data_IF_948474043052
#
_entry.id   IF_948474043052
#
_cell.length_a   1.000
_cell.length_b   1.000
_cell.length_c   1.000
_cell.angle_alpha   90.00
_cell.angle_beta   90.00
_cell.angle_gamma   90.00
#
_symmetry.space_group_name_H-M   'P 1'
#
loop_
_entity.id
_entity.type
_entity.pdbx_description
1 polymer ?
#
# COMPACT_ATOMS: atom_id res chain seq x y z
N UNK A 1 12.34 2.39 -15.33
CA UNK A 1 11.51 3.88 -15.63
C UNK A 1 11.15 4.98 -16.44
N UNK A 2 10.26 5.25 -16.28
CA UNK A 2 10.33 6.83 -17.42
C UNK A 2 9.26 7.53 -16.15
N UNK A 3 9.98 8.09 -15.37
CA UNK A 3 8.88 9.45 -14.54
C UNK A 3 9.74 10.84 -14.58
N UNK A 4 8.65 11.99 -14.39
CA UNK A 4 9.32 13.49 -14.45
C UNK A 4 9.02 13.49 -13.21
N UNK A 5 9.98 12.72 -11.98
CA UNK A 5 10.49 13.49 -10.99
C UNK A 5 10.59 14.63 -10.52
N UNK A 6 10.29 15.06 -9.17
CA UNK A 6 10.58 16.12 -8.70
C UNK A 6 11.50 15.96 -7.19
N UNK A 7 12.14 17.00 -6.68
CA UNK A 7 12.58 16.92 -5.66
C UNK A 7 11.97 17.13 -4.79
N UNK A 8 10.51 15.94 -3.93
CA UNK A 8 9.71 16.03 -3.30
C UNK A 8 9.30 14.81 -2.46
N UNK A 9 8.68 14.51 -1.54
CA UNK A 9 8.68 13.58 -0.38
C UNK A 9 7.22 12.44 -1.11
N UNK A 10 6.68 13.47 -2.13
CA UNK A 10 5.35 12.86 -3.11
C UNK A 10 6.14 11.74 -4.02
N UNK A 11 7.56 12.18 -4.55
CA UNK A 11 8.22 11.32 -5.78
C UNK A 11 9.05 10.47 -5.30
N UNK A 12 9.80 10.81 -3.92
CA UNK A 12 10.14 9.76 -3.18
C UNK A 12 9.87 8.50 -2.95
N UNK A 13 8.52 8.81 -2.45
CA UNK A 13 7.60 7.67 -2.41
C UNK A 13 7.53 6.67 -3.64
N UNK A 14 6.98 7.88 -5.01
CA UNK A 14 6.50 7.27 -6.18
C UNK A 14 8.13 6.43 -6.95
N UNK A 15 9.24 6.71 -6.86
CA UNK A 15 10.64 6.37 -7.11
C UNK A 15 10.82 4.72 -6.34
N UNK A 16 10.55 4.80 -5.17
CA UNK A 16 10.44 3.11 -4.29
C UNK A 16 9.02 2.43 -4.81
N UNK A 17 8.32 2.90 -5.14
CA UNK A 17 7.60 2.53 -5.72
C UNK A 17 7.29 2.06 -6.74
N UNK A 18 8.12 2.44 -7.90
CA UNK A 18 8.54 2.28 -9.42
C UNK A 18 9.76 1.59 -9.17
N UNK A 19 10.76 2.01 -8.46
CA UNK A 19 11.55 0.41 -7.88
C UNK A 19 11.34 -0.89 -8.09
N UNK A 20 10.25 -0.76 -7.03
CA UNK A 20 9.77 -2.25 -6.35
C UNK A 20 9.09 -3.29 -8.17
N UNK A 21 8.22 -2.45 -9.02
CA UNK A 21 8.03 -3.18 -9.71
C UNK A 21 9.89 -3.46 -10.95
N UNK A 22 10.44 -2.66 -10.61
CA UNK A 22 11.78 -2.94 -11.59
C UNK A 22 12.32 -4.72 -10.52
N UNK A 23 12.27 -4.71 -9.75
CA UNK A 23 13.13 -5.54 -8.85
C UNK A 23 12.20 -6.74 -8.67
N UNK A 24 10.82 -6.52 -9.04
CA UNK A 24 9.99 -7.19 -9.54
C UNK A 24 9.95 -8.33 -10.73
N UNK A 25 10.55 -7.53 -11.75
CA UNK A 25 10.96 -7.78 -13.17
C UNK A 25 12.18 -8.56 -13.12
N UNK A 26 13.57 -8.08 -12.33
CA UNK A 26 14.35 -8.79 -12.64
C UNK A 26 14.17 -9.98 -11.82
N UNK A 27 13.90 -10.36 -10.58
CA UNK A 27 13.42 -11.75 -9.82
C UNK A 27 13.19 -12.33 -10.60
N UNK A 28 12.27 -12.20 -11.79
CA UNK A 28 11.07 -13.77 -12.21
C UNK A 28 11.96 -13.24 -14.21
N UNK A 29 12.76 -12.57 -14.37
CA UNK A 29 13.64 -12.47 -16.00
C UNK A 29 13.63 -14.02 -16.26
N UNK A 30 13.93 -14.82 -15.43
CA UNK A 30 13.96 -16.20 -15.96
C UNK A 30 12.98 -17.29 -16.11
N UNK A 31 11.71 -16.54 -15.56
CA UNK A 31 10.68 -17.62 -15.96
C UNK A 31 10.58 -17.58 -17.68
N UNK A 32 9.69 -18.77 -17.89
CA UNK A 32 9.09 -18.39 -19.26
C UNK A 32 8.32 -17.34 -19.68
N UNK A 33 8.22 -16.48 -20.97
CA UNK A 33 7.29 -15.34 -21.13
C UNK A 33 6.31 -15.19 -20.65
N UNK A 34 5.41 -16.05 -20.80
CA UNK A 34 4.34 -16.44 -19.96
C UNK A 34 3.88 -16.34 -18.65
N UNK A 35 4.85 -16.72 -17.86
CA UNK A 35 4.80 -15.95 -16.29
C UNK A 35 5.32 -15.23 -15.85
N UNK A 36 6.35 -14.56 -16.70
CA UNK A 36 7.18 -12.99 -16.63
C UNK A 36 6.01 -11.90 -16.35
N UNK A 37 5.20 -12.08 -15.06
CA UNK A 37 4.42 -11.27 -14.60
C UNK A 37 4.26 -11.76 -12.94
N UNK A 38 3.48 -10.37 -12.29
CA UNK A 38 3.16 -10.93 -11.08
C UNK A 38 1.76 -11.72 -10.59
N UNK A 39 2.48 -12.42 -9.42
CA UNK A 39 0.62 -13.41 -8.99
C UNK A 39 -0.42 -12.96 -9.28
N UNK A 40 -0.21 -12.06 -8.73
CA UNK A 40 -1.91 -10.80 -9.48
C UNK A 40 -0.90 -9.41 -9.79
N UNK A 41 -2.04 -8.85 -10.33
CA UNK A 41 -1.61 -7.20 -10.75
C UNK A 41 -1.65 -6.37 -9.13
N UNK A 42 -1.93 -6.51 -8.38
CA UNK A 42 -2.14 -6.25 -6.52
C UNK A 42 -1.05 -6.60 -6.26
N UNK A 43 0.14 -7.89 -6.50
CA UNK A 43 1.23 -7.93 -5.73
C UNK A 43 2.10 -7.14 -6.61
N UNK A 44 2.21 -6.32 -8.20
CA UNK A 44 3.24 -5.59 -8.07
C UNK A 44 2.86 -4.45 -7.93
N UNK A 45 1.78 -4.10 -7.55
CA UNK A 45 1.74 -3.08 -6.56
C UNK A 45 1.74 -2.87 -5.28
N UNK A 46 2.16 -4.11 -4.63
CA UNK A 46 2.55 -4.12 -3.25
C UNK A 46 4.06 -4.24 -2.97
N UNK A 47 4.82 -4.34 -3.34
CA UNK A 47 6.45 -4.48 -3.68
C UNK A 47 7.03 -3.29 -2.85
N UNK A 48 6.73 -2.33 -3.99
CA UNK A 48 7.56 -1.22 -3.62
C UNK A 48 6.77 -1.03 -2.11
N UNK A 49 5.77 -0.29 -2.13
CA UNK A 49 4.78 0.09 -0.80
C UNK A 49 5.32 -0.49 0.14
N UNK A 50 5.64 -2.31 0.27
CA UNK A 50 5.73 -2.81 1.20
C UNK A 50 7.25 -2.21 2.24
N UNK A 51 7.87 -1.98 1.14
CA UNK A 51 9.32 -1.54 1.25
C UNK A 51 9.71 -0.15 2.06
N UNK A 52 8.78 0.73 1.27
CA UNK A 52 8.25 1.85 1.77
C UNK A 52 8.14 2.38 3.26
N UNK A 53 6.99 1.09 3.45
CA UNK A 53 6.48 1.30 4.95
C UNK A 53 7.67 1.43 5.92
N UNK A 54 8.87 0.48 5.58
CA UNK A 54 10.15 0.67 6.14
C UNK A 54 11.27 1.70 5.84
N UNK A 55 10.83 2.54 5.12
CA UNK A 55 11.98 3.54 4.14
C UNK A 55 11.16 4.64 5.41
N UNK A 56 10.00 4.76 5.49
CA UNK A 56 9.07 5.90 6.41
C UNK A 56 8.96 5.78 7.78
N UNK A 57 10.51 5.32 8.28
CA UNK A 57 10.24 5.33 9.65
C UNK A 57 11.70 6.51 10.14
N UNK A 58 11.48 7.23 11.16
CA UNK A 58 12.88 8.32 11.81
C UNK A 58 14.12 7.61 11.55
N UNK A 59 14.34 6.18 12.00
CA UNK A 59 16.13 5.32 11.88
C UNK A 59 16.17 5.40 10.33
N UNK A 60 15.67 5.31 9.52
CA UNK A 60 15.75 5.27 8.25
C UNK A 60 16.35 6.50 7.38
N UNK A 61 15.24 7.57 7.77
CA UNK A 61 15.38 9.09 6.90
C UNK A 61 16.61 9.53 8.12
N UNK A 62 16.81 9.19 8.86
CA UNK A 62 18.26 9.72 9.43
C UNK A 62 19.38 9.20 8.73
N UNK A 63 19.34 7.58 8.53
CA UNK A 63 20.45 6.98 8.18
C UNK A 63 20.78 7.37 6.38
N UNK A 64 19.71 8.17 5.68
CA UNK A 64 19.77 8.77 4.66
C UNK A 64 20.05 10.25 4.87
N UNK A 65 20.75 10.51 5.80
CA UNK A 65 20.57 11.94 6.08
C UNK A 65 19.54 13.07 5.92
N UNK A 66 18.26 12.84 5.28
CA UNK A 66 16.92 13.76 5.61
C UNK A 66 16.68 14.27 6.75
N UNK A 67 16.68 13.56 8.16
CA UNK A 67 16.37 14.17 8.83
C UNK A 67 17.64 14.56 9.90
N UNK A 68 17.53 15.51 11.00
CA UNK A 68 18.57 15.37 12.27
C UNK A 68 18.92 14.97 13.41
N UNK A 69 19.97 14.72 13.59
CA UNK A 69 19.76 13.86 15.32
C UNK A 69 18.63 14.07 16.26
N UNK A 70 18.13 15.92 16.32
CA UNK A 70 17.03 16.53 16.99
C UNK A 70 15.87 16.40 16.83
N UNK A 71 15.54 15.71 15.33
CA UNK A 71 14.56 15.13 14.73
C UNK A 71 14.61 13.82 14.79
N UNK A 72 15.87 13.03 15.14
CA UNK A 72 15.24 11.49 15.68
C UNK A 72 15.01 11.39 16.76
N UNK A 73 15.17 12.13 17.58
CA UNK A 73 14.95 11.67 19.15
C UNK A 73 13.79 12.45 19.38
N UNK A 74 12.80 13.27 18.69
CA UNK A 74 11.53 14.01 18.76
C UNK A 74 10.44 12.31 18.69
N UNK A 75 10.50 12.26 20.25
CA UNK A 75 9.16 11.04 20.03
C UNK A 75 8.08 11.08 19.51
N UNK A 76 7.48 12.79 19.07
CA UNK A 76 6.49 13.05 17.94
C UNK A 76 6.60 12.25 16.57
N UNK A 77 7.77 12.51 16.09
CA UNK A 77 8.81 12.31 14.54
C UNK A 77 7.30 10.98 14.37
N UNK A 78 7.77 9.73 14.95
CA UNK A 78 7.04 8.70 14.34
C UNK A 78 5.68 8.60 14.26
N UNK A 79 4.85 9.36 14.88
CA UNK A 79 3.56 9.80 14.87
C UNK A 79 2.75 10.51 13.74
N UNK A 80 3.95 11.28 13.76
CA UNK A 80 3.82 12.59 12.45
C UNK A 80 3.43 11.47 11.36
N UNK A 81 5.12 10.57 10.80
CA UNK A 81 4.77 9.86 9.53
C UNK A 81 4.11 9.35 9.75
N UNK A 82 3.55 8.45 10.60
CA UNK A 82 2.71 7.63 10.59
C UNK A 82 0.80 8.14 9.93
N UNK A 83 0.66 9.30 10.59
CA UNK A 83 -0.12 10.20 10.00
C UNK A 83 0.14 10.04 8.25
N UNK A 84 1.10 10.53 8.22
CA UNK A 84 1.24 11.29 6.62
C UNK A 84 1.19 10.23 5.80
N UNK A 85 1.70 8.86 6.42
CA UNK A 85 0.97 8.01 5.26
C UNK A 85 -0.06 7.44 5.53
N UNK A 86 -0.87 7.25 6.66
CA UNK A 86 -2.28 7.48 6.96
C UNK A 86 -3.33 8.05 5.85
N UNK A 87 -2.79 9.76 5.94
CA UNK A 87 -3.64 10.53 5.05
C UNK A 87 -3.46 9.80 3.21
N UNK A 88 -2.53 9.17 2.79
CA UNK A 88 -1.75 8.49 1.80
C UNK A 88 -2.86 7.67 1.41
N UNK A 89 -2.79 6.67 2.52
CA UNK A 89 -3.13 5.10 2.26
C UNK A 89 -4.60 4.94 2.49
N UNK A 90 -5.47 5.24 3.77
CA UNK A 90 -6.18 5.42 4.30
C UNK A 90 -7.03 5.62 3.13
N UNK A 91 -7.50 6.99 2.07
CA UNK A 91 -8.38 7.73 1.74
C UNK A 91 -8.37 6.62 0.20
N UNK A 92 -7.53 6.45 0.16
CA UNK A 92 -6.64 5.56 -1.03
C UNK A 92 -7.70 3.88 -1.17
N UNK A 93 -7.69 3.38 -0.23
CA UNK A 93 -8.45 2.01 -0.12
C UNK A 93 -10.36 2.34 -0.69
N UNK A 94 -11.08 3.12 -0.21
CA UNK A 94 -12.29 3.30 -0.71
C UNK A 94 -12.51 3.95 -1.58
N UNK A 95 -11.59 4.76 -2.17
CA UNK A 95 -11.53 5.28 -3.35
C UNK A 95 -11.31 4.36 -4.57
N UNK A 96 -9.88 3.81 -4.10
CA UNK A 96 -9.54 2.21 -5.70
C UNK A 96 -10.98 1.30 -5.58
N UNK A 97 -11.67 1.01 -4.69
CA UNK A 97 -12.86 -0.08 -4.61
C UNK A 97 -13.91 0.95 -5.29
N UNK A 98 -14.23 2.53 -5.21
CA UNK A 98 -14.84 2.90 -6.13
C UNK A 98 -14.98 2.76 -7.47
N UNK A 99 -13.40 2.90 -7.79
CA UNK A 99 -13.00 3.15 -9.72
C UNK A 99 -13.54 2.11 -10.13
N UNK A 100 -13.50 0.71 -9.73
CA UNK A 100 -13.63 -1.00 -10.11
C UNK A 100 -14.93 -1.25 -9.83
N UNK A 101 -15.83 -0.81 -8.79
CA UNK A 101 -17.08 -1.08 -8.88
C UNK A 101 -18.03 -0.59 -10.13
N UNK A 102 -17.97 1.00 -10.16
CA UNK A 102 -18.03 1.76 -10.45
C UNK A 102 -17.88 1.23 -12.93
N UNK A 103 -17.03 1.20 -13.00
CA UNK A 103 -16.71 -0.11 -13.97
C UNK A 103 -17.61 -0.95 -14.26
N UNK A 104 -17.07 -2.35 -12.90
CA UNK A 104 -18.08 -3.04 -13.19
C UNK A 104 -19.68 -3.12 -13.03
N UNK A 105 -20.07 -2.28 -12.95
CA UNK A 105 -21.54 -1.97 -12.85
C UNK A 105 -22.09 -1.23 -14.03
N UNK A 106 -21.12 -0.74 -14.82
CA UNK A 106 -20.91 -0.05 -16.25
C UNK A 106 -20.96 -1.37 -17.29
N UNK A 107 -19.91 -2.23 -17.29
CA UNK A 107 -19.74 -3.81 -18.11
C UNK A 107 -20.61 -4.50 -17.86
N UNK A 108 -21.51 -4.33 -16.34
CA UNK A 108 -22.59 -5.19 -16.18
C UNK A 108 -23.87 -4.79 -16.58
N UNK A 109 -23.78 -3.23 -17.22
CA UNK A 109 -25.32 -2.62 -17.87
C UNK A 109 -26.00 -2.01 -16.73
N UNK A 110 -25.33 -1.95 -15.90
CA UNK A 110 -26.33 -1.39 -14.71
C UNK A 110 -26.18 -0.05 -14.72
N UNK A 111 -25.41 0.41 -14.70
CA UNK A 111 -25.08 1.94 -15.04
C UNK A 111 -25.11 2.12 -16.47
N UNK A 112 -26.38 2.73 -16.77
CA UNK A 112 -26.55 3.39 -18.19
C UNK A 112 -25.82 4.71 -18.49
N UNK A 113 -25.41 5.18 -19.72
CA UNK A 113 -24.93 6.12 -20.22
C UNK A 113 -25.53 7.26 -19.29
N UNK A 114 -26.68 7.54 -19.09
CA UNK A 114 -27.50 9.06 -18.89
C UNK A 114 -27.14 9.00 -17.23
N UNK A 115 -26.55 8.10 -16.93
CA UNK A 115 -26.20 8.22 -15.04
C UNK A 115 -24.62 7.92 -14.74
N UNK A 116 -23.66 7.71 -16.53
CA UNK A 116 -22.56 7.59 -15.55
C UNK A 116 -21.92 8.92 -14.60
N UNK A 117 -22.12 10.01 -14.83
CA UNK A 117 -21.74 10.83 -13.69
C UNK A 117 -22.77 11.04 -12.26
N UNK A 118 -23.42 10.69 -12.14
CA UNK A 118 -24.15 10.78 -10.81
C UNK A 118 -23.95 9.42 -10.15
N UNK A 119 -23.77 8.25 -10.94
CA UNK A 119 -23.51 7.35 -10.11
C UNK A 119 -21.84 7.13 -9.48
N UNK A 120 -21.10 7.40 -10.21
CA UNK A 120 -19.79 8.24 -9.99
C UNK A 120 -19.74 9.20 -8.64
N UNK A 121 -20.28 9.96 -8.83
CA UNK A 121 -20.60 10.64 -7.52
C UNK A 121 -21.30 9.96 -6.01
N UNK A 122 -22.45 9.23 -6.45
CA UNK A 122 -23.25 8.65 -5.93
C UNK A 122 -22.19 7.65 -4.76
N UNK A 123 -21.43 7.01 -5.82
CA UNK A 123 -20.32 5.30 -4.96
C UNK A 123 -19.63 6.50 -4.16
N UNK A 124 -18.83 7.97 -4.54
CA UNK A 124 -18.15 8.85 -3.61
C UNK A 124 -18.91 9.01 -2.23
N UNK A 125 -19.73 9.76 -2.27
CA UNK A 125 -20.75 10.01 -1.60
C UNK A 125 -20.86 8.38 -0.17
N UNK A 126 -21.72 7.59 -0.88
CA UNK A 126 -22.03 6.47 0.25
C UNK A 126 -20.38 5.85 1.10
N UNK A 127 -19.56 4.96 -0.40
CA UNK A 127 -18.78 5.28 0.65
C UNK A 127 -17.36 5.71 1.22
N UNK A 128 -16.80 7.07 0.57
CA UNK A 128 -15.95 7.69 0.91
C UNK A 128 -16.55 9.28 2.00
N UNK A 129 -17.65 9.90 1.64
CA UNK A 129 -17.98 10.90 1.97
C UNK A 129 -17.95 11.90 1.76
N UNK A 130 -17.30 11.54 0.42
CA UNK A 130 -17.28 13.15 -0.94
C UNK A 130 -18.44 13.31 -1.90
N UNK A 131 -18.21 15.13 -1.79
CA UNK A 131 -19.43 15.47 -2.99
C UNK A 131 -18.59 16.35 -3.52
N UNK A 132 -18.93 16.76 -4.80
CA UNK A 132 -18.10 17.58 -5.83
C UNK A 132 -18.35 19.00 -4.91
N UNK A 133 -17.90 20.16 -4.92
CA UNK A 133 -18.07 21.22 -5.12
C UNK A 133 -19.00 21.81 -5.40
N UNK A 134 -19.76 21.86 -6.62
CA UNK A 134 -20.98 22.73 -7.47
C UNK A 134 -21.70 21.19 -8.01
N UNK A 135 -22.28 21.27 -8.44
CA UNK A 135 -23.97 20.41 -8.87
C UNK A 135 -23.29 19.91 -10.50
N UNK A 136 -23.21 18.91 -10.37
CA UNK A 136 -22.37 17.96 -11.67
C UNK A 136 -23.58 16.86 -11.88
N UNK A 137 -24.01 17.39 -13.30
CA UNK A 137 -25.03 16.95 -14.40
C UNK A 137 -24.21 15.55 -15.33
N UNK A 138 -25.08 14.95 -16.28
CA UNK A 138 -24.18 14.19 -17.34
C UNK A 138 -23.87 15.17 -18.47
N UNK A 139 -23.60 15.83 -18.59
CA UNK A 139 -23.10 16.68 -19.27
C UNK A 139 -21.46 16.43 -18.84
N UNK A 140 -21.83 15.89 -18.17
CA UNK A 140 -19.66 15.95 -17.61
C UNK A 140 -19.55 14.12 -17.09
N UNK A 141 -18.23 14.02 -17.12
CA UNK A 141 -18.00 12.71 -17.19
C UNK A 141 -16.43 12.54 -16.54
N UNK A 142 -16.51 12.89 -15.18
CA UNK A 142 -15.53 12.97 -13.99
C UNK A 142 -14.67 12.00 -13.77
N UNK A 143 -15.56 10.72 -13.50
CA UNK A 143 -14.54 9.95 -14.15
C UNK A 143 -13.59 9.22 -15.04
N UNK A 144 -13.62 9.99 -15.94
CA UNK A 144 -12.81 10.40 -17.03
C UNK A 144 -11.29 11.17 -16.43
N UNK A 145 -12.00 11.91 -15.77
CA UNK A 145 -10.65 12.89 -14.78
C UNK A 145 -9.66 11.99 -14.83
N UNK A 146 -9.60 11.32 -14.01
CA UNK A 146 -8.75 9.53 -13.42
C UNK A 146 -7.75 8.76 -14.42
N UNK A 147 -6.47 8.90 -14.68
CA UNK A 147 -5.69 8.38 -15.75
C UNK A 147 -6.27 6.91 -16.16
N UNK A 148 -6.45 6.42 -14.99
CA UNK A 148 -6.20 4.56 -15.11
C UNK A 148 -8.15 4.42 -15.67
N UNK A 149 -8.87 5.12 -15.81
CA UNK A 149 -9.82 4.90 -16.55
C UNK A 149 -9.96 5.45 -18.06
N UNK A 150 -9.68 6.27 -18.90
CA UNK A 150 -9.24 6.47 -19.94
C UNK A 150 -8.15 5.47 -20.39
N UNK A 151 -7.02 5.30 -19.82
CA UNK A 151 -6.28 4.38 -20.05
C UNK A 151 -6.68 2.82 -20.29
N UNK A 152 -7.43 2.64 -19.47
CA UNK A 152 -7.96 1.01 -19.06
C UNK A 152 -7.47 0.36 -18.44
N UNK A 153 -6.65 0.94 -17.24
CA UNK A 153 -6.10 0.15 -16.47
C UNK A 153 -6.98 0.12 -15.26
N UNK A 154 -7.00 -1.57 -14.88
CA UNK A 154 -7.41 -2.12 -13.61
C UNK A 154 -7.42 -1.80 -12.62
N UNK A 155 -8.17 -1.12 -11.88
CA UNK A 155 -7.95 -0.51 -10.57
C UNK A 155 -8.03 -0.95 -9.15
N UNK A 156 -8.98 -2.11 -9.09
CA UNK A 156 -8.47 -3.32 -8.04
C UNK A 156 -7.19 -3.71 -7.68
N UNK A 157 -6.58 -3.64 -8.08
CA UNK A 157 -5.07 -3.76 -7.93
C UNK A 157 -4.79 -2.84 -7.16
N UNK A 158 -5.29 -1.83 -6.66
CA UNK A 158 -4.82 -0.70 -5.80
C UNK A 158 -4.96 -0.91 -4.47
N UNK A 159 -6.47 -1.58 -4.72
CA UNK A 159 -7.33 -1.74 -3.27
C UNK A 159 -6.95 -2.90 -2.58
N UNK A 160 -6.58 -4.19 -3.31
CA UNK A 160 -5.72 -5.65 -2.56
C UNK A 160 -4.42 -5.02 -2.20
N UNK A 161 -3.44 -4.45 -3.32
CA UNK A 161 -2.33 -3.98 -2.16
C UNK A 161 -2.37 -3.37 -1.10
N UNK A 162 -2.96 -2.34 -1.11
CA UNK A 162 -3.29 -1.72 0.34
C UNK A 162 -3.39 -2.90 1.52
N UNK A 163 -3.91 -3.47 1.30
CA UNK A 163 -3.30 -5.13 2.35
C UNK A 163 -2.41 -6.03 1.93
N UNK A 164 -2.24 -6.31 0.71
CA UNK A 164 -1.00 -7.00 0.68
C UNK A 164 0.20 -6.17 0.97
N UNK A 165 0.42 -4.87 0.88
CA UNK A 165 1.88 -4.45 0.99
C UNK A 165 2.18 -4.11 2.75
N UNK A 166 1.19 -4.18 3.74
CA UNK A 166 1.23 -3.93 4.97
C UNK A 166 1.52 -5.73 5.32
N UNK A 167 0.73 -6.42 4.62
CA UNK A 167 0.85 -7.97 4.95
C UNK A 167 2.46 -8.43 4.69
N UNK A 168 2.64 -8.04 3.96
CA UNK A 168 4.25 -8.25 2.78
C UNK A 168 5.24 -7.95 4.14
N UNK A 169 4.78 -6.73 4.50
CA UNK A 169 5.85 -5.70 5.50
C UNK A 169 5.86 -6.23 6.65
N UNK A 170 5.09 -7.06 7.21
CA UNK A 170 4.94 -7.70 8.67
C UNK A 170 5.54 -8.90 8.54
N UNK A 171 5.67 -9.86 7.41
CA UNK A 171 6.25 -10.45 7.49
C UNK A 171 7.95 -10.45 7.22
N UNK A 172 8.41 -9.41 6.79
CA UNK A 172 9.60 -8.63 6.18
C UNK A 172 9.72 -8.50 7.26
N UNK A 173 8.90 -7.41 8.65
CA UNK A 173 9.52 -7.17 9.69
C UNK A 173 9.85 -8.19 10.50
N UNK A 174 8.87 -8.74 10.54
CA UNK A 174 9.75 -10.11 11.88
C UNK A 174 10.69 -10.84 11.23
N UNK A 175 10.81 -11.48 9.85
CA UNK A 175 12.32 -11.34 9.44
C UNK A 175 13.75 -10.79 9.76
N UNK A 176 13.89 -9.42 9.23
CA UNK A 176 14.82 -8.46 9.99
C UNK A 176 14.48 -7.85 11.67
N UNK A 177 13.41 -8.23 12.36
CA UNK A 177 13.78 -8.38 13.76
C UNK A 177 14.41 -9.58 14.42
N UNK A 178 13.35 -10.79 14.52
CA UNK A 178 14.19 -11.99 15.15
C UNK A 178 15.06 -12.90 14.17
N UNK A 179 15.16 -12.52 13.36
CA UNK A 179 16.26 -13.21 11.98
C UNK A 179 17.77 -12.72 12.35
N UNK A 180 17.99 -11.96 13.28
CA UNK A 180 19.49 -11.19 13.60
C UNK A 180 20.63 -12.45 13.68
N UNK A 181 20.24 -13.64 14.07
CA UNK A 181 20.74 -14.35 14.43
C UNK A 181 21.45 -15.25 13.23
N UNK A 182 22.73 -15.06 12.67
CA UNK A 182 23.30 -15.48 10.92
C UNK A 182 22.84 -17.11 10.56
N UNK A 183 22.02 -18.16 11.58
CA UNK A 183 22.01 -19.41 11.96
C UNK A 183 20.58 -19.98 11.26
N UNK A 184 19.90 -19.23 10.03
CA UNK A 184 19.24 -20.21 9.45
C UNK A 184 17.49 -20.30 10.17
N UNK A 185 18.03 -20.45 11.69
CA UNK A 185 16.85 -20.25 12.65
C UNK A 185 16.45 -19.25 12.83
N UNK A 186 15.18 -19.37 13.01
CA UNK A 186 14.18 -17.79 13.83
C UNK A 186 14.75 -17.85 15.21
N UNK A 187 15.85 -16.61 15.66
CA UNK A 187 15.88 -16.64 16.94
C UNK A 187 14.79 -17.22 18.14
N UNK A 188 15.36 -18.00 19.04
CA UNK A 188 14.11 -18.27 20.13
C UNK A 188 13.75 -16.65 20.66
N UNK A 189 14.31 -15.91 20.36
CA UNK A 189 14.05 -14.29 20.90
C UNK A 189 13.77 -12.93 19.85
N UNK A 190 12.29 -12.30 19.61
CA UNK A 190 11.88 -11.69 18.98
C UNK A 190 11.44 -10.59 19.60
N UNK A 191 12.54 -9.76 19.67
CA UNK A 191 11.60 -8.46 20.39
C UNK A 191 10.45 -7.94 19.67
N UNK A 192 9.46 -7.55 20.48
CA UNK A 192 8.85 -6.44 20.17
C UNK A 192 8.85 -5.31 19.38
N UNK A 193 8.35 -4.78 18.02
CA UNK A 193 8.62 -3.51 17.69
C UNK A 193 7.33 -3.20 17.08
N UNK A 194 7.05 -1.99 17.50
CA UNK A 194 5.17 -1.59 16.58
C UNK A 194 5.61 -1.17 15.26
N UNK A 195 4.71 -2.39 14.42
CA UNK A 195 4.96 -2.46 12.79
C UNK A 195 5.47 -1.06 12.39
N UNK A 196 4.72 0.37 12.81
CA UNK A 196 5.14 1.37 12.11
C UNK A 196 6.50 1.50 12.46
N UNK A 197 7.71 1.03 13.36
CA UNK A 197 8.83 1.56 13.89
C UNK A 197 9.58 0.80 13.07
N UNK A 198 9.21 -0.43 12.43
CA UNK A 198 9.81 -1.52 11.82
C UNK A 198 11.01 -0.81 10.62
N UNK A 199 12.62 -0.96 10.71
CA UNK A 199 13.12 -0.74 9.69
C UNK A 199 13.47 -2.07 9.15
N UNK A 200 13.10 -2.60 8.12
CA UNK A 200 13.94 -3.83 7.39
C UNK A 200 15.28 -3.83 6.46
N UNK A 201 16.03 -1.94 6.85
CA UNK A 201 17.19 -1.88 6.10
C UNK A 201 18.39 -2.84 6.85
N UNK A 202 18.95 -3.40 5.81
CA UNK A 202 20.48 -4.50 6.04
C UNK A 202 19.74 -6.02 6.30
N UNK A 203 18.50 -6.24 6.36
CA UNK A 203 17.88 -7.62 6.33
C UNK A 203 18.20 -8.55 5.49
N UNK A 204 19.26 -9.38 4.94
CA UNK A 204 19.36 -9.89 4.33
C UNK A 204 18.33 -11.44 4.30
N UNK A 205 17.80 -11.68 5.28
CA UNK A 205 16.81 -12.56 5.76
C UNK A 205 15.49 -12.45 4.65
N UNK A 206 15.19 -11.21 4.89
CA UNK A 206 14.17 -10.41 4.40
C UNK A 206 13.98 -10.25 2.80
N UNK A 207 15.19 -9.80 2.34
CA UNK A 207 15.91 -9.69 1.20
C UNK A 207 15.53 -11.01 0.34
N UNK A 208 16.33 -12.08 0.79
CA UNK A 208 15.91 -13.65 -0.03
C UNK A 208 14.75 -13.52 -0.07
N UNK A 209 14.06 -13.48 1.03
CA UNK A 209 12.26 -14.39 1.05
C UNK A 209 11.75 -13.68 0.45
N UNK A 210 11.89 -12.10 0.29
CA UNK A 210 11.19 -11.25 -0.64
C UNK A 210 11.54 -11.77 -2.12
N UNK A 211 12.85 -12.28 -2.76
CA UNK A 211 13.22 -12.87 -3.69
C UNK A 211 12.63 -13.68 -4.36
N UNK A 212 12.88 -14.80 -3.11
CA UNK A 212 12.12 -16.04 -3.26
C UNK A 212 10.84 -16.27 -3.97
N UNK A 213 9.97 -15.16 -3.18
CA UNK A 213 8.46 -15.19 -3.41
C UNK A 213 8.38 -14.69 -4.99
N UNK A 214 9.59 -13.33 -5.20
CA UNK A 214 8.76 -12.90 -6.70
C UNK A 214 9.88 -13.55 -7.87
N UNK A 215 10.62 -14.73 -7.58
CA UNK A 215 11.21 -15.87 -8.44
C UNK A 215 10.50 -16.27 -9.17
N UNK A 216 8.37 -16.69 -8.66
CA UNK A 216 7.87 -17.11 -9.49
C UNK A 216 7.04 -16.82 -10.39
N UNK A 217 7.22 -14.98 -10.39
CA UNK A 217 5.92 -14.59 -11.25
C UNK A 217 5.04 -15.22 -11.12
N UNK A 218 4.34 -15.06 -12.18
CA UNK A 218 2.85 -15.64 -12.54
C UNK A 218 2.85 -17.24 -12.62
N UNK A 219 3.85 -18.02 -12.68
CA UNK A 219 4.30 -19.51 -12.55
C UNK A 219 3.18 -20.49 -11.70
N UNK A 220 2.58 -19.81 -10.43
CA UNK A 220 1.89 -20.19 -9.36
C UNK A 220 0.80 -19.27 -8.55
N UNK A 221 -0.13 -20.19 -8.51
CA UNK A 221 -1.31 -19.54 -7.51
C UNK A 221 -1.39 -18.66 -6.58
N UNK A 222 -1.57 -17.06 -6.93
CA UNK A 222 -1.15 -15.97 -5.83
C UNK A 222 -1.11 -16.37 -4.57
N UNK A 223 -2.11 -17.27 -3.81
CA UNK A 223 -2.07 -18.12 -2.73
C UNK A 223 -0.76 -18.71 -2.34
N UNK A 224 -0.80 -19.73 -2.91
CA UNK A 224 0.96 -20.22 -2.76
C UNK A 224 2.17 -19.29 -2.38
N UNK A 225 2.46 -18.29 -3.33
CA UNK A 225 3.17 -17.31 -3.53
C UNK A 225 3.02 -16.47 -2.53
N UNK A 226 1.86 -15.96 -1.93
CA UNK A 226 1.70 -15.27 -0.72
C UNK A 226 1.75 -16.09 0.44
N UNK A 227 1.91 -17.69 0.24
CA UNK A 227 2.27 -18.10 1.39
C UNK A 227 3.60 -18.41 1.51
N UNK A 228 4.57 -18.37 0.45
CA UNK A 228 6.22 -18.56 0.43
C UNK A 228 6.71 -16.95 1.82
N UNK A 229 5.91 -16.05 1.55
CA UNK A 229 6.63 -14.87 2.42
C UNK A 229 5.91 -14.42 3.66
N UNK A 230 4.33 -14.49 4.24
CA UNK A 230 3.12 -14.23 4.81
C UNK A 230 2.98 -15.69 5.92
N UNK A 231 3.15 -16.90 5.15
CA UNK A 231 2.52 -17.86 5.96
C UNK A 231 1.05 -18.42 5.26
N UNK A 232 0.67 -17.61 4.86
CA UNK A 232 -0.90 -17.38 4.86
C UNK A 232 -1.30 -17.43 3.52
N UNK A 233 -2.58 -18.06 3.24
CA UNK A 233 -2.86 -18.23 1.58
C UNK A 233 -4.36 -17.52 1.51
N UNK A 234 -4.59 -16.03 1.87
CA UNK A 234 -5.70 -15.46 2.36
C UNK A 234 -5.24 -13.43 2.74
N UNK A 235 -6.09 -13.24 1.98
CA UNK A 235 -5.61 -11.79 2.41
C UNK A 235 -6.73 -11.30 3.43
N UNK A 236 -5.84 -10.21 4.53
CA UNK A 236 -6.50 -9.73 5.61
C UNK A 236 -6.24 -8.75 5.97
N UNK A 237 -6.93 -7.74 6.71
CA UNK A 237 -6.47 -6.61 7.06
C UNK A 237 -5.79 -6.05 8.64
N UNK A 238 -5.79 -7.58 9.46
CA UNK A 238 -5.23 -7.81 10.56
C UNK A 238 -3.77 -7.14 10.61
N UNK A 239 -3.11 -6.93 9.73
CA UNK A 239 -1.50 -6.10 9.88
C UNK A 239 -1.97 -5.14 9.48
N UNK A 240 -2.86 -3.95 8.52
CA UNK A 240 -3.18 -2.75 8.24
C UNK A 240 -3.61 -2.24 9.43
N UNK A 241 -4.78 -2.63 10.52
CA UNK A 241 -5.24 -2.32 11.52
C UNK A 241 -4.04 -2.35 12.14
N UNK A 242 -3.51 -3.39 12.97
CA UNK A 242 -2.22 -3.07 13.66
C UNK A 242 -1.04 -2.12 13.25
N UNK A 243 -1.04 -1.62 12.15
CA UNK A 243 -0.10 -1.36 11.42
C UNK A 243 -0.25 0.68 12.13
N UNK A 244 -1.74 1.14 11.65
CA UNK A 244 -2.28 2.47 12.07
C UNK A 244 -3.03 2.27 13.70
N UNK A 245 -3.05 1.44 14.25
CA UNK A 245 -3.55 1.12 15.86
C UNK A 245 -3.09 2.45 16.76
N UNK A 246 -2.04 2.83 16.33
CA UNK A 246 -1.62 4.21 17.24
C UNK A 246 -2.61 5.36 16.97
N UNK A 247 -2.43 5.34 15.36
CA UNK A 247 -3.23 6.55 14.57
C UNK A 247 -4.81 6.79 14.80
N UNK A 248 -5.80 5.49 15.01
CA UNK A 248 -6.64 5.16 15.28
C UNK A 248 -6.98 5.06 16.58
N UNK A 249 -6.21 5.02 18.08
CA UNK A 249 -6.81 5.42 19.10
C UNK A 249 -6.33 6.79 19.00
N UNK A 250 -5.48 7.60 18.84
CA UNK A 250 -5.20 8.69 18.72
C UNK A 250 -6.54 9.83 17.95
N UNK A 251 -6.79 9.54 17.14
CA UNK A 251 -7.72 10.06 16.33
C UNK A 251 -9.37 10.03 16.87
N UNK A 252 -9.31 9.09 17.64
CA UNK A 252 -10.53 8.53 18.08
C UNK A 252 -10.82 9.26 19.38
N UNK A 253 -9.14 9.15 20.18
CA UNK A 253 -9.41 10.56 21.65
C UNK A 253 -9.85 11.91 20.67
N UNK A 254 -9.07 12.43 19.69
CA UNK A 254 -8.95 13.53 19.42
C UNK A 254 -10.70 13.88 19.39
N UNK A 255 -11.29 13.03 18.57
CA UNK A 255 -12.71 13.04 18.19
C UNK A 255 -13.30 12.75 19.15
N UNK A 256 -13.27 12.87 20.96
CA UNK A 256 -14.24 12.79 21.77
C UNK A 256 -13.96 13.96 22.25
N UNK A 257 -13.17 14.26 21.91
CA UNK A 257 -12.25 15.05 23.24
C UNK A 257 -12.88 16.12 22.22
N UNK A 258 -12.87 16.64 21.23
CA UNK A 258 -13.28 17.83 20.25
C UNK A 258 -14.80 17.62 19.89
N UNK A 259 -15.61 16.52 20.37
CA UNK A 259 -17.28 15.98 19.80
C UNK A 259 -17.48 16.12 18.47
N UNK A 260 -16.19 15.62 17.47
CA UNK A 260 -16.51 15.92 15.81
C UNK A 260 -17.58 14.70 15.54
N UNK A 261 -18.52 14.87 15.07
CA UNK A 261 -19.52 13.84 14.22
C UNK A 261 -18.79 13.09 13.05
N UNK A 262 -18.70 12.18 13.54
CA UNK A 262 -18.09 10.86 12.54
C UNK A 262 -19.72 10.03 12.03
N UNK A 263 -19.18 9.79 10.42
CA UNK A 263 -20.06 9.83 8.94
C UNK A 263 -20.36 11.19 8.58
N UNK A 264 -21.17 11.01 7.85
CA UNK A 264 -22.27 12.46 6.58
C UNK A 264 -23.37 11.86 6.39
#
# INVERSE_FOLDING_TARGET
MLLCAKVTMEDFYIVDHEMGHIEYYMAYQNQPAIFQDGSSSAFHESIGDAIMNGVMVPQHLYRLGLITDDQLFNTGLGDFLLLQQALSKIPELPYSLIIDKYRWDIFKGRIVQENYNKEFWDLNYKIRGVSPPETRGEKYFDAGAKFHVPDNTPYIRYFLAGFLQVDMFNSLCKLAVCGKNGDGNMSNYCPYIPLHLCDIYGSKKSGKKLEEMMSFGSSQPWTETLQILTGKTYITADPLLQYYQPMYKWLNNYINLHKIPVGW
#
